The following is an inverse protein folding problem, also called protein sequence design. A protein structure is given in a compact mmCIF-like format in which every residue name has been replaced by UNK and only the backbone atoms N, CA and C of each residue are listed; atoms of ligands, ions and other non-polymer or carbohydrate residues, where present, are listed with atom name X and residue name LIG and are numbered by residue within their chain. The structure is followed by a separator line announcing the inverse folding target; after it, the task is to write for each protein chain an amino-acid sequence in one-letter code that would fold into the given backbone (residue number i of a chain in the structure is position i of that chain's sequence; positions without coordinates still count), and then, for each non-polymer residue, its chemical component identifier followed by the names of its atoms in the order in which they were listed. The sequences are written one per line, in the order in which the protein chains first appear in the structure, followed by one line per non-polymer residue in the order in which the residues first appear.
data_IF_175095821460
#
_entry.id   IF_175095821460
#
_cell.length_a   1.000
_cell.length_b   1.000
_cell.length_c   1.000
_cell.angle_alpha   90.00
_cell.angle_beta   90.00
_cell.angle_gamma   90.00
#
_symmetry.space_group_name_H-M   'P 1'
#
loop_
_entity.id
_entity.type
_entity.pdbx_description
1 polymer ?
#
# COMPACT_ATOMS: atom_id res chain seq x y z
N UNK A 1 -16.89 67.58 -0.10
CA UNK A 1 -17.79 66.94 -1.28
C UNK A 1 -16.79 65.62 -1.53
N UNK A 2 -17.50 64.83 -0.81
CA UNK A 2 -16.72 63.24 -0.82
C UNK A 2 -17.78 62.70 -2.15
N UNK A 3 -17.59 62.35 -3.15
CA UNK A 3 -17.84 61.63 -4.56
C UNK A 3 -17.87 60.00 -3.80
N UNK A 4 -19.09 59.40 -3.65
CA UNK A 4 -19.41 58.02 -3.08
C UNK A 4 -18.87 56.97 -5.04
N UNK A 5 -17.88 56.62 -4.94
CA UNK A 5 -17.69 55.76 -6.09
C UNK A 5 -19.18 54.03 -6.01
N UNK A 6 -19.57 54.22 -6.72
CA UNK A 6 -20.80 53.17 -7.60
C UNK A 6 -20.23 51.52 -7.19
N UNK A 7 -20.64 50.89 -6.43
CA UNK A 7 -20.39 49.24 -6.72
C UNK A 7 -20.40 48.93 -8.15
N UNK A 8 -19.87 47.61 -8.39
CA UNK A 8 -20.27 46.77 -9.63
C UNK A 8 -21.28 46.38 -9.32
N UNK A 9 -22.49 45.71 -10.28
CA UNK A 9 -23.60 44.93 -9.71
C UNK A 9 -23.39 43.63 -10.19
N UNK A 10 -23.61 42.84 -9.29
CA UNK A 10 -23.23 41.19 -9.31
C UNK A 10 -24.11 40.81 -10.48
N UNK A 11 -23.33 40.60 -11.45
CA UNK A 11 -24.15 39.67 -12.62
C UNK A 11 -24.68 38.66 -12.38
N UNK A 12 -25.93 38.28 -12.76
CA UNK A 12 -26.56 36.92 -12.91
C UNK A 12 -25.81 35.85 -13.63
N UNK A 13 -25.66 35.22 -12.74
CA UNK A 13 -24.98 33.57 -13.56
C UNK A 13 -26.43 32.90 -13.98
N UNK A 14 -26.18 33.47 -15.20
CA UNK A 14 -27.30 32.35 -16.29
C UNK A 14 -26.73 31.36 -15.90
N UNK A 15 -27.77 30.10 -15.32
CA UNK A 15 -27.46 28.30 -15.52
C UNK A 15 -27.60 28.05 -16.85
N UNK A 16 -26.37 28.06 -17.09
CA UNK A 16 -26.17 26.89 -18.70
C UNK A 16 -26.05 25.61 -17.36
N UNK A 17 -27.68 24.94 -18.33
CA UNK A 17 -27.55 23.27 -18.52
C UNK A 17 -27.23 23.30 -19.29
N UNK A 18 -25.84 22.64 -19.26
CA UNK A 18 -25.17 21.16 -20.16
C UNK A 18 -26.37 20.28 -20.50
N UNK A 19 -26.54 20.25 -21.35
CA UNK A 19 -27.46 18.84 -22.26
C UNK A 19 -26.16 17.97 -22.51
N UNK A 20 -25.98 16.66 -21.67
CA UNK A 20 -25.00 15.51 -21.87
C UNK A 20 -25.97 14.94 -23.09
N UNK A 21 -25.65 15.34 -24.28
CA UNK A 21 -26.14 14.33 -25.42
C UNK A 21 -25.41 12.87 -25.57
N UNK A 22 -25.45 12.36 -25.54
CA UNK A 22 -24.75 10.74 -25.96
C UNK A 22 -24.22 10.24 -25.19
N UNK A 23 -24.79 9.87 -24.07
CA UNK A 23 -24.25 8.32 -23.38
C UNK A 23 -24.58 7.43 -24.02
N UNK A 24 -23.20 7.16 -24.86
CA UNK A 24 -22.96 5.51 -25.55
C UNK A 24 -23.90 4.56 -24.46
N UNK A 25 -25.09 4.01 -24.24
CA UNK A 25 -24.69 3.21 -23.71
C UNK A 25 -23.50 1.76 -23.18
N UNK A 26 -22.92 1.94 -22.32
CA UNK A 26 -21.94 1.04 -22.30
C UNK A 26 -22.60 -0.64 -21.38
N UNK A 27 -21.64 -1.51 -22.74
CA UNK A 27 -21.97 -2.69 -22.92
C UNK A 27 -21.85 -3.14 -20.90
N UNK A 28 -22.96 -3.88 -21.32
CA UNK A 28 -23.23 -4.61 -19.85
C UNK A 28 -21.67 -5.09 -19.48
N UNK A 29 -21.60 -4.54 -17.84
CA UNK A 29 -20.00 -4.79 -17.16
C UNK A 29 -19.51 -6.13 -17.13
N UNK A 30 -20.71 -7.45 -17.73
CA UNK A 30 -20.14 -8.93 -17.67
C UNK A 30 -19.90 -9.64 -18.86
N UNK A 31 -19.83 -8.60 -19.59
CA UNK A 31 -19.63 -9.44 -21.19
C UNK A 31 -18.32 -8.63 -21.73
N UNK A 32 -17.49 -7.54 -21.22
CA UNK A 32 -16.52 -7.28 -21.51
C UNK A 32 -15.54 -7.78 -20.97
N UNK A 33 -15.28 -8.86 -19.96
CA UNK A 33 -14.04 -9.65 -19.37
C UNK A 33 -13.99 -10.86 -19.04
N UNK A 34 -14.11 -11.49 -20.34
CA UNK A 34 -13.88 -12.73 -20.22
C UNK A 34 -12.44 -13.07 -21.25
N UNK A 35 -11.85 -11.99 -21.22
CA UNK A 35 -10.53 -11.97 -21.44
C UNK A 35 -9.71 -11.68 -19.84
N UNK A 36 -9.71 -11.87 -18.93
CA UNK A 36 -9.01 -11.39 -17.81
C UNK A 36 -8.29 -12.98 -17.39
N UNK A 37 -7.39 -12.86 -17.24
CA UNK A 37 -6.67 -14.15 -16.54
C UNK A 37 -7.04 -14.51 -15.77
N UNK A 38 -7.58 -15.85 -15.04
CA UNK A 38 -7.87 -16.68 -13.90
C UNK A 38 -6.80 -16.57 -12.99
N UNK A 39 -7.09 -15.22 -12.05
CA UNK A 39 -6.16 -15.02 -11.10
C UNK A 39 -6.42 -16.35 -10.66
N UNK A 40 -4.61 -16.97 -10.30
CA UNK A 40 -4.10 -18.63 -10.58
C UNK A 40 -4.04 -18.54 -9.07
N UNK A 41 -5.38 -18.69 -8.05
CA UNK A 41 -5.25 -19.02 -6.99
C UNK A 41 -4.75 -20.35 -6.79
N UNK A 42 -3.73 -20.90 -6.96
CA UNK A 42 -2.88 -22.22 -6.38
C UNK A 42 -2.75 -21.60 -4.93
N UNK A 43 -3.31 -23.10 -4.30
CA UNK A 43 -3.13 -22.93 -2.79
C UNK A 43 -1.92 -22.43 -2.54
N UNK A 44 -1.64 -21.70 -1.67
CA UNK A 44 -0.63 -21.28 -1.19
C UNK A 44 0.79 -22.32 -0.84
N UNK A 45 2.13 -22.56 -1.64
CA UNK A 45 2.95 -23.40 -1.35
C UNK A 45 3.11 -23.27 0.35
N UNK A 46 3.17 -23.79 1.25
CA UNK A 46 3.29 -24.10 2.09
C UNK A 46 4.84 -24.38 2.36
N UNK A 47 5.60 -23.64 3.04
CA UNK A 47 7.10 -24.17 3.45
C UNK A 47 7.62 -23.53 4.63
N UNK A 48 8.65 -24.42 4.93
CA UNK A 48 9.14 -24.52 6.55
C UNK A 48 9.95 -22.86 6.78
N UNK A 49 8.96 -22.49 7.98
CA UNK A 49 9.44 -21.15 8.21
C UNK A 49 9.86 -21.36 9.73
N UNK A 50 11.03 -21.01 10.46
CA UNK A 50 11.01 -21.26 11.93
C UNK A 50 10.88 -22.27 12.49
N UNK A 51 11.00 -24.13 11.38
CA UNK A 51 10.84 -25.12 11.75
C UNK A 51 9.54 -25.28 11.86
N UNK A 52 8.47 -24.76 11.45
CA UNK A 52 6.98 -24.81 11.21
C UNK A 52 6.32 -24.72 9.54
N UNK A 53 5.44 -26.01 9.13
CA UNK A 53 5.28 -25.30 7.97
C UNK A 53 3.87 -24.36 7.98
N UNK A 54 4.20 -23.33 7.46
CA UNK A 54 2.93 -22.50 6.81
C UNK A 54 2.91 -21.95 5.73
N UNK A 55 2.20 -20.95 5.19
CA UNK A 55 2.65 -19.58 4.05
C UNK A 55 2.86 -18.75 4.47
N UNK A 56 3.66 -17.85 3.55
CA UNK A 56 3.76 -16.98 3.65
C UNK A 56 3.44 -15.99 3.69
N UNK A 57 1.97 -16.02 3.63
CA UNK A 57 0.96 -14.76 4.43
C UNK A 57 1.07 -15.48 5.82
N UNK A 58 1.03 -16.37 6.47
CA UNK A 58 0.96 -16.56 7.86
C UNK A 58 2.33 -16.35 8.55
N UNK A 59 4.04 -16.26 8.09
CA UNK A 59 4.59 -16.29 8.20
C UNK A 59 5.04 -14.93 8.27
N UNK A 60 4.11 -14.06 7.40
CA UNK A 60 4.29 -12.12 7.53
C UNK A 60 3.41 -11.83 8.85
N UNK A 61 2.40 -12.47 8.69
CA UNK A 61 1.51 -11.87 10.18
C UNK A 61 2.03 -12.20 11.12
N UNK A 62 2.76 -13.66 11.58
CA UNK A 62 3.48 -13.75 12.93
C UNK A 62 4.40 -12.70 12.96
N UNK A 63 5.47 -12.47 12.12
CA UNK A 63 6.48 -11.58 12.35
C UNK A 63 5.58 -10.25 12.80
N UNK A 64 4.67 -9.96 12.10
CA UNK A 64 4.23 -8.37 12.61
C UNK A 64 3.88 -8.45 13.96
N UNK A 65 3.39 -9.48 14.25
CA UNK A 65 2.53 -9.89 15.79
C UNK A 65 3.86 -10.30 16.79
N UNK A 66 5.00 -10.58 16.53
CA UNK A 66 6.16 -11.06 17.31
C UNK A 66 7.21 -9.72 17.19
N UNK A 67 6.89 -8.87 16.67
CA UNK A 67 7.32 -7.21 16.96
C UNK A 67 6.82 -6.54 17.26
N UNK A 68 5.37 -7.01 17.44
CA UNK A 68 4.14 -6.45 18.69
C UNK A 68 3.73 -4.84 17.73
N UNK A 69 3.75 -5.26 16.49
CA UNK A 69 2.75 -4.13 15.87
C UNK A 69 1.29 -3.90 16.67
N UNK A 70 0.96 -2.67 16.24
CA UNK A 70 -0.86 -2.75 17.10
C UNK A 70 -1.70 -2.30 16.19
N UNK A 71 -1.71 -1.25 15.23
CA UNK A 71 -1.94 -1.15 13.85
C UNK A 71 -1.42 -1.04 12.47
N UNK A 72 -1.92 -1.80 11.98
CA UNK A 72 -1.47 -1.79 10.32
C UNK A 72 -2.84 -0.86 9.53
N UNK A 73 -2.34 -0.40 8.97
CA UNK A 73 -2.89 0.78 7.61
C UNK A 73 -2.68 -0.30 6.15
N UNK A 74 -3.43 0.21 5.53
CA UNK A 74 -3.66 -0.61 4.08
C UNK A 74 -5.14 -0.47 3.37
N UNK A 75 -4.90 -1.49 1.86
CA UNK A 75 -6.18 -1.57 0.63
C UNK A 75 -5.58 -2.69 0.36
N UNK A 76 -6.58 -4.08 0.69
CA UNK A 76 -6.19 -5.15 -0.21
C UNK A 76 -5.96 -5.08 -1.91
N UNK A 77 -5.55 -6.06 -2.05
CA UNK A 77 -5.57 -5.70 -3.84
C UNK A 77 -4.83 -7.08 -4.34
N UNK A 78 -5.05 -7.21 -5.76
CA UNK A 78 -5.11 -9.19 -6.23
C UNK A 78 -3.20 -9.57 -5.54
N UNK A 79 -2.40 -9.34 -5.92
CA UNK A 79 -1.27 -9.64 -5.17
C UNK A 79 -1.00 -9.86 -3.86
N UNK A 80 -1.61 -8.93 -2.96
CA UNK A 80 -1.39 -8.96 -1.28
C UNK A 80 -2.65 -10.10 -0.59
N UNK A 81 -4.06 -10.19 -1.71
CA UNK A 81 -4.95 -11.07 -0.63
C UNK A 81 -4.45 -11.67 -0.23
N UNK A 82 -3.49 -13.24 -0.33
CA UNK A 82 -3.43 -13.96 0.50
C UNK A 82 -3.12 -13.60 2.35
N UNK A 83 -2.25 -12.40 2.47
CA UNK A 83 -2.09 -11.88 3.73
C UNK A 83 -3.37 -11.37 3.86
N UNK A 84 -4.13 -10.59 3.37
CA UNK A 84 -5.76 -10.25 3.86
C UNK A 84 -6.81 -11.00 4.02
N UNK A 85 -6.83 -12.33 3.68
CA UNK A 85 -7.35 -13.75 4.07
C UNK A 85 -6.74 -13.41 5.74
N UNK A 86 -5.22 -13.56 6.18
CA UNK A 86 -4.89 -14.15 6.94
C UNK A 86 -5.44 -12.91 8.30
N UNK A 87 -4.99 -11.44 7.91
CA UNK A 87 -5.56 -10.16 8.77
C UNK A 87 -7.00 -10.60 9.38
N UNK A 88 -8.36 -10.94 8.01
CA UNK A 88 -9.19 -11.25 8.42
C UNK A 88 -9.84 -12.32 9.35
N UNK A 89 -8.54 -13.09 9.73
CA UNK A 89 -8.90 -14.50 10.60
C UNK A 89 -8.38 -14.10 11.93
N UNK A 90 -7.31 -13.81 12.12
CA UNK A 90 -6.13 -14.58 12.96
C UNK A 90 -5.04 -13.69 13.35
N UNK A 91 -5.71 -12.06 13.44
CA UNK A 91 -4.64 -10.92 13.93
C UNK A 91 -4.87 -10.42 15.31
N UNK A 92 -3.66 -10.45 16.12
CA UNK A 92 -3.42 -9.87 17.10
C UNK A 92 -3.12 -8.02 17.08
N UNK A 93 -3.07 -7.24 15.85
CA UNK A 93 -3.14 -5.80 15.51
C UNK A 93 -4.50 -5.76 14.97
N UNK A 94 -5.03 -4.21 15.29
CA UNK A 94 -5.89 -3.55 14.74
C UNK A 94 -5.46 -3.51 13.15
N UNK A 95 -6.12 -3.87 12.37
CA UNK A 95 -6.34 -3.05 11.10
C UNK A 95 -7.46 -2.52 10.39
N UNK A 96 -6.85 -1.20 9.88
CA UNK A 96 -7.11 -0.15 9.68
C UNK A 96 -7.64 0.20 7.73
N UNK A 97 -9.34 -0.42 7.24
CA UNK A 97 -8.78 0.02 5.95
C UNK A 97 -9.09 1.29 5.20
N UNK A 98 -8.13 1.87 4.60
CA UNK A 98 -8.02 3.01 4.24
C UNK A 98 -8.99 3.23 2.61
N UNK A 99 -8.67 4.48 2.02
CA UNK A 99 -9.23 4.56 1.06
C UNK A 99 -8.31 4.73 -0.26
N UNK A 100 -7.24 4.88 0.21
CA UNK A 100 -6.07 5.24 -0.86
C UNK A 100 -4.74 5.13 -0.22
N UNK A 101 -3.93 4.13 -1.09
CA UNK A 101 -2.86 4.26 -0.62
C UNK A 101 -1.83 4.92 -0.16
N UNK A 102 -1.97 6.16 -0.74
CA UNK A 102 -0.64 7.30 0.15
C UNK A 102 -1.84 7.53 1.38
N UNK A 103 -2.97 7.37 1.46
CA UNK A 103 -3.97 7.83 2.79
C UNK A 103 -3.63 6.72 3.58
N UNK A 104 -3.09 5.34 3.30
CA UNK A 104 -2.68 4.55 4.12
C UNK A 104 -1.20 4.91 4.56
N UNK A 105 -0.37 5.19 3.61
CA UNK A 105 1.15 5.45 4.02
C UNK A 105 1.04 6.52 5.45
N UNK A 106 0.50 8.02 4.87
CA UNK A 106 0.47 9.22 5.67
C UNK A 106 -0.17 8.64 7.04
N UNK A 107 -0.96 7.61 7.25
CA UNK A 107 -1.71 7.49 8.42
C UNK A 107 -0.71 6.65 9.43
N UNK A 108 0.08 5.51 8.40
CA UNK A 108 1.20 5.03 9.40
C UNK A 108 2.32 5.61 9.88
N UNK A 109 2.37 6.90 8.78
CA UNK A 109 3.54 7.91 9.38
C UNK A 109 2.83 8.52 10.91
N UNK A 110 1.80 8.98 10.46
CA UNK A 110 0.44 9.87 11.65
C UNK A 110 1.18 8.82 12.75
N UNK A 111 0.62 7.93 12.82
CA UNK A 111 0.47 6.57 14.19
C UNK A 111 2.01 6.59 15.09
N UNK A 112 2.98 6.73 13.68
CA UNK A 112 4.51 6.53 14.65
C UNK A 112 4.88 8.22 15.11
N UNK A 113 3.92 9.41 14.23
CA UNK A 113 4.71 10.07 14.84
C UNK A 113 4.09 10.52 16.15
N UNK A 114 2.46 10.17 16.34
CA UNK A 114 2.03 10.16 17.76
C UNK A 114 2.00 9.30 18.98
N UNK A 115 2.78 7.96 18.53
CA UNK A 115 2.78 7.33 19.26
C UNK A 115 4.65 6.68 19.52
N UNK A 116 5.68 7.35 18.75
CA UNK A 116 6.89 6.51 18.99
C UNK A 116 7.30 5.38 18.76
N UNK A 117 6.42 4.65 17.81
CA UNK A 117 6.08 3.34 17.39
C UNK A 117 6.33 3.60 15.98
N UNK A 118 7.22 2.44 14.94
CA UNK A 118 7.41 2.03 13.64
C UNK A 118 5.54 2.08 13.54
N UNK A 119 5.28 3.10 12.22
CA UNK A 119 3.91 2.80 11.62
C UNK A 119 4.39 1.09 10.28
N UNK A 120 2.99 0.85 10.34
CA UNK A 120 3.04 -0.06 9.27
C UNK A 120 1.81 0.50 8.32
N UNK A 121 2.34 -0.05 7.28
CA UNK A 121 1.51 0.02 5.78
C UNK A 121 1.79 -1.02 5.03
N UNK A 122 0.52 -1.98 4.41
CA UNK A 122 0.68 -2.95 3.87
C UNK A 122 -0.55 -2.54 2.27
N UNK A 123 -0.12 -2.54 1.50
CA UNK A 123 -0.59 -2.27 -0.37
C UNK A 123 -0.52 -3.24 -1.31
N UNK A 124 -1.08 -3.30 -1.78
CA UNK A 124 -0.41 -4.24 -3.09
C UNK A 124 0.30 -3.88 -4.01
N UNK A 125 0.69 -5.04 -5.13
CA UNK A 125 2.00 -4.43 -6.37
C UNK A 125 1.58 -2.91 -6.93
N UNK A 126 2.01 -3.23 -8.15
CA UNK A 126 2.20 -2.07 -9.05
C UNK A 126 1.40 -0.66 -8.17
N UNK A 127 0.23 -0.47 -8.77
CA UNK A 127 -0.60 0.95 -8.60
C UNK A 127 -0.47 1.25 -6.83
N UNK A 128 -0.60 -0.16 -6.05
CA UNK A 128 -0.92 0.26 -5.10
C UNK A 128 0.77 0.23 -4.20
N UNK A 129 1.53 -0.03 -4.55
CA UNK A 129 3.12 0.26 -4.41
C UNK A 129 3.57 1.30 -4.51
N UNK A 130 3.20 1.84 -5.97
CA UNK A 130 3.27 3.28 -6.54
C UNK A 130 2.86 4.64 -6.09
N UNK A 131 1.74 4.39 -5.70
CA UNK A 131 0.61 5.31 -4.36
C UNK A 131 1.30 5.59 -3.43
N UNK A 132 1.57 4.84 -3.01
CA UNK A 132 2.29 4.71 -1.73
C UNK A 132 3.78 5.52 -1.58
N UNK A 133 4.11 6.13 -2.48
CA UNK A 133 5.55 6.06 -2.45
C UNK A 133 5.64 7.90 -1.99
N UNK A 134 5.02 8.64 -2.47
CA UNK A 134 4.26 10.48 -1.37
C UNK A 134 4.80 10.02 0.10
N UNK A 135 4.26 9.17 0.88
CA UNK A 135 4.12 9.17 2.18
C UNK A 135 5.54 8.03 2.10
N UNK A 136 5.79 7.20 1.52
CA UNK A 136 7.42 7.13 1.76
C UNK A 136 8.83 7.89 1.83
N UNK A 137 8.68 9.40 0.97
CA UNK A 137 9.51 9.99 0.69
C UNK A 137 9.22 11.03 1.63
N UNK A 138 7.81 11.57 2.02
CA UNK A 138 7.76 11.89 3.27
C UNK A 138 8.07 11.58 4.71
N UNK A 139 8.20 10.66 4.86
CA UNK A 139 8.80 9.99 5.89
C UNK A 139 10.10 9.60 5.87
N UNK A 140 10.80 9.76 4.33
CA UNK A 140 11.98 9.97 4.79
C UNK A 140 12.65 11.29 5.22
N UNK A 141 12.05 12.02 4.72
CA UNK A 141 12.19 13.77 4.89
C UNK A 141 12.11 14.15 6.35
N UNK A 142 11.20 14.01 7.28
CA UNK A 142 10.89 14.01 8.30
C UNK A 142 11.61 12.60 9.40
N UNK A 143 12.29 11.85 8.78
CA UNK A 143 13.16 10.88 9.89
C UNK A 143 11.75 10.18 10.40
N UNK A 144 10.73 9.63 9.94
CA UNK A 144 9.74 9.17 10.67
C UNK A 144 10.12 7.13 10.39
N UNK A 145 9.78 6.59 11.38
CA UNK A 145 10.11 5.39 11.26
C UNK A 145 9.04 4.28 11.02
N UNK A 146 8.81 3.98 9.58
CA UNK A 146 7.68 3.33 9.02
C UNK A 146 8.39 1.65 8.26
N UNK A 147 7.29 1.41 8.08
CA UNK A 147 7.74 -0.35 7.26
C UNK A 147 6.46 -0.51 6.54
N UNK A 148 6.76 -0.14 4.94
CA UNK A 148 5.98 -0.52 4.35
C UNK A 148 6.25 -1.66 3.59
N UNK A 149 5.23 -2.62 3.07
CA UNK A 149 4.92 -4.14 2.94
C UNK A 149 4.15 -4.10 1.59
N UNK A 150 4.54 -3.92 -0.06
CA UNK A 150 4.18 -4.34 -0.64
C UNK A 150 3.75 -5.62 -1.43
N UNK A 151 2.69 -5.61 -2.08
CA UNK A 151 2.21 -6.92 -3.17
C UNK A 151 3.83 -6.70 -4.09
N UNK A 152 3.85 -8.18 -4.45
CA UNK A 152 4.60 -8.05 -5.78
C UNK A 152 4.06 -9.17 -6.91
N UNK A 153 4.49 -9.45 -7.91
CA UNK A 153 3.84 -10.60 -8.99
C UNK A 153 4.82 -11.48 -8.20
N UNK A 154 4.04 -12.84 -8.63
CA UNK A 154 4.55 -14.10 -8.88
C UNK A 154 6.20 -14.11 -9.34
N UNK A 155 7.38 -15.04 -8.35
CA UNK A 155 8.81 -14.93 -8.50
C UNK A 155 8.97 -14.71 -10.28
N UNK A 156 8.40 -16.12 -10.64
CA UNK A 156 8.57 -16.00 -12.40
C UNK A 156 7.80 -15.14 -12.98
N UNK A 157 7.16 -14.13 -12.40
CA UNK A 157 6.57 -13.18 -13.36
C UNK A 157 7.62 -11.66 -13.06
N UNK A 158 8.60 -11.55 -12.29
CA UNK A 158 9.70 -10.38 -11.82
C UNK A 158 10.43 -10.08 -13.63
N UNK A 159 10.35 -8.73 -13.35
CA UNK A 159 10.93 -8.00 -14.69
C UNK A 159 10.18 -8.59 -16.48
N UNK A 160 9.08 -9.07 -16.14
CA UNK A 160 8.42 -9.75 -17.68
C UNK A 160 7.74 -8.53 -18.04
N UNK A 161 7.19 -7.09 -17.54
CA UNK A 161 6.09 -6.73 -17.59
C UNK A 161 4.96 -7.21 -17.27
N UNK A 162 4.87 -7.78 -16.46
CA UNK A 162 3.63 -8.53 -16.06
C UNK A 162 2.35 -7.87 -15.53
N UNK A 163 1.12 -8.10 -15.34
CA UNK A 163 -0.34 -7.26 -15.48
C UNK A 163 0.36 -7.05 -13.42
N UNK A 164 0.23 -4.94 -13.03
CA UNK A 164 -0.06 -4.31 -11.89
C UNK A 164 1.87 -5.16 -11.35
N UNK A 165 2.92 -5.30 -12.25
CA UNK A 165 4.15 -4.89 -12.21
C UNK A 165 4.94 -3.78 -11.82
N UNK A 166 5.76 -3.76 -11.02
CA UNK A 166 6.15 -2.04 -11.02
C UNK A 166 7.73 -2.84 -10.33
N UNK A 167 8.85 -1.97 -10.89
CA UNK A 167 10.09 -1.72 -9.73
C UNK A 167 9.64 -1.11 -8.87
N UNK A 168 9.51 -1.35 -7.68
CA UNK A 168 9.18 -0.92 -6.58
C UNK A 168 10.84 -0.68 -5.81
N UNK A 169 11.44 -1.66 -5.56
CA UNK A 169 13.02 -1.48 -5.19
C UNK A 169 13.62 -0.35 -5.93
N UNK A 170 13.68 0.02 -7.19
CA UNK A 170 14.32 1.46 -8.05
C UNK A 170 13.68 2.06 -7.76
N UNK A 171 12.23 2.18 -8.08
CA UNK A 171 11.52 3.10 -7.33
C UNK A 171 11.66 3.93 -6.37
N UNK A 172 11.66 3.01 -4.88
CA UNK A 172 12.14 3.43 -3.44
C UNK A 172 12.85 4.04 -2.75
N UNK A 173 14.41 3.30 -3.96
CA UNK A 173 15.85 3.28 -3.61
C UNK A 173 15.92 4.64 -3.31
N UNK A 174 15.82 5.64 -4.13
CA UNK A 174 16.13 7.84 -3.43
C UNK A 174 15.58 8.22 -2.22
N UNK A 175 14.14 7.38 -1.92
CA UNK A 175 13.18 7.88 -0.91
C UNK A 175 12.83 7.25 0.10
N UNK A 176 13.78 6.08 0.28
CA UNK A 176 13.79 4.62 1.42
C UNK A 176 15.29 4.93 2.28
N UNK A 177 15.06 4.59 3.53
CA UNK A 177 16.78 3.82 3.80
C UNK A 177 16.80 2.46 3.25
N UNK A 178 16.32 1.69 2.84
CA UNK A 178 16.51 0.48 2.25
C UNK A 178 15.37 -0.05 1.60
N UNK A 179 14.55 -0.63 1.03
CA UNK A 179 14.22 -1.54 -0.05
C UNK A 179 15.05 -3.01 0.13
N UNK A 180 13.65 -3.54 0.10
CA UNK A 180 14.25 -5.20 -0.41
C UNK A 180 13.20 -6.43 -1.59
N UNK A 181 13.48 -6.94 -1.87
CA UNK A 181 12.69 -7.72 -2.56
C UNK A 181 13.20 -9.16 -1.82
N UNK A 182 12.15 -9.44 -1.49
CA UNK A 182 11.46 -10.82 -0.67
C UNK A 182 11.22 -12.10 -2.19
N UNK A 183 11.97 -12.80 -2.29
CA UNK A 183 11.78 -14.06 -3.20
C UNK A 183 11.03 -15.28 -2.68
N UNK A 184 11.55 -15.35 -1.52
CA UNK A 184 11.59 -16.84 -0.66
C UNK A 184 10.60 -16.63 0.40
N UNK A 185 9.39 -17.31 0.52
CA UNK A 185 8.71 -17.41 2.29
C UNK A 185 9.33 -17.42 3.43
N UNK A 186 10.27 -18.33 3.27
CA UNK A 186 11.41 -18.18 4.47
C UNK A 186 12.11 -17.21 4.56
N UNK A 187 12.33 -16.22 3.96
CA UNK A 187 12.87 -15.12 4.20
C UNK A 187 12.44 -13.92 5.45
N UNK A 188 10.79 -14.18 4.86
CA UNK A 188 10.17 -12.46 5.77
C UNK A 188 10.43 -12.54 6.77
N UNK A 189 10.28 -13.55 7.67
CA UNK A 189 10.50 -12.82 9.11
C UNK A 189 11.77 -12.43 9.29
N UNK A 190 13.11 -13.27 8.87
CA UNK A 190 14.11 -12.34 9.06
C UNK A 190 14.01 -10.74 8.24
N UNK A 191 13.80 -10.57 7.14
CA UNK A 191 13.56 -9.80 6.30
C UNK A 191 13.11 -8.29 6.84
N UNK A 192 11.63 -9.16 7.77
CA UNK A 192 10.55 -7.92 8.67
C UNK A 192 11.10 -7.63 9.71
N UNK A 193 11.96 -8.38 10.23
CA UNK A 193 12.94 -7.91 11.66
C UNK A 193 13.71 -7.08 11.30
N UNK A 194 14.87 -7.12 10.07
CA UNK A 194 15.75 -6.46 9.35
C UNK A 194 15.33 -4.90 9.26
N UNK A 195 14.09 -5.00 8.44
CA UNK A 195 13.17 -3.39 7.63
C UNK A 195 13.23 -3.04 9.19
N UNK A 196 12.31 -3.54 10.18
CA UNK A 196 11.74 -3.35 11.32
C UNK A 196 12.94 -2.46 12.21
N UNK A 197 14.44 -2.86 12.37
CA UNK A 197 15.24 -2.50 12.84
C UNK A 197 15.96 -1.33 12.42
N UNK A 198 16.37 -1.48 10.76
CA UNK A 198 16.86 -0.39 9.80
C UNK A 198 15.59 0.80 10.02
N UNK A 199 14.34 0.65 9.77
CA UNK A 199 13.42 2.03 10.11
C UNK A 199 13.48 2.54 11.56
N UNK A 200 13.88 2.15 12.06
CA UNK A 200 13.54 2.62 13.98
C UNK A 200 15.01 2.85 14.52
N UNK A 201 16.52 2.80 13.57
CA UNK A 201 17.80 2.69 14.33
C UNK A 201 18.57 3.92 13.53
N UNK A 202 19.40 4.44 14.16
CA UNK A 202 20.56 5.77 13.36
C UNK A 202 18.98 6.32 13.70
N UNK A 203 19.16 7.47 11.66
CA UNK A 203 18.24 8.39 11.55
C UNK A 203 17.08 7.84 11.23
N UNK A 204 15.82 7.17 12.23
CA UNK A 204 14.75 7.07 11.17
C UNK A 204 14.43 7.22 10.00
N UNK A 205 13.70 6.62 9.56
CA UNK A 205 12.77 6.40 7.85
C UNK A 205 12.46 5.29 7.73
N UNK A 206 11.35 5.36 6.78
CA UNK A 206 10.88 4.28 6.17
C UNK A 206 11.81 2.94 5.14
N UNK A 207 11.35 1.64 5.57
CA UNK A 207 11.81 0.82 5.14
C UNK A 207 10.82 -0.23 4.22
N UNK A 208 11.38 -0.38 3.23
CA UNK A 208 10.17 -1.16 1.60
C UNK A 208 10.13 -2.82 1.67
#
# INVERSE_FOLDING_TARGET
HAGTRPHPKVGQVRDKTYEVRGIMALPTPLQAFSGVPKINTAPDKQTIVDGEKMTGAQALIRSLEDLGVEDVFGIPGGAILPVYHEIKDNTKFRFVLMRHEQAAGHAAEGHALATGKVGVCIVTSGPGATNVVTAIADANMDSVPMVVITGQVGVQAIGTDAFQEADIVGITYPVSKHSFLVTRAQDIPRVLSEAYYIANTGRPGPAV
#
